data_IF_535690242264
#
_entry.id   IF_535690242264
#
_cell.length_a   1.000
_cell.length_b   1.000
_cell.length_c   1.000
_cell.angle_alpha   90.00
_cell.angle_beta   90.00
_cell.angle_gamma   90.00
#
_symmetry.space_group_name_H-M   'P 1'
#
loop_
_entity.id
_entity.type
_entity.pdbx_description
1 polymer ?
#
# COMPACT_ATOMS: atom_id res chain seq x y z
N UNK A 1 25.03 -4.38 -4.40
CA UNK A 1 24.03 -3.82 -3.58
C UNK A 1 22.49 -3.18 -3.62
N UNK A 2 21.90 -3.12 -2.73
CA UNK A 2 20.70 -3.50 -2.85
C UNK A 2 20.21 -2.17 -2.68
N UNK A 3 19.02 -1.17 -3.39
CA UNK A 3 19.01 -0.27 -3.64
C UNK A 3 17.49 -0.01 -2.63
N UNK A 4 17.67 0.30 -1.87
CA UNK A 4 16.23 0.34 -1.01
C UNK A 4 14.92 1.14 -1.67
N UNK A 5 15.83 2.91 -2.16
CA UNK A 5 15.03 3.43 -2.79
C UNK A 5 14.27 2.90 -4.10
N UNK A 6 14.90 2.42 -4.50
CA UNK A 6 14.39 1.33 -6.00
C UNK A 6 13.53 0.23 -5.93
N UNK A 7 13.64 -0.46 -4.30
CA UNK A 7 13.05 -1.24 -4.43
C UNK A 7 11.18 -0.32 -3.57
N UNK A 8 11.68 0.65 -3.01
CA UNK A 8 10.60 1.52 -2.45
C UNK A 8 9.66 1.54 -3.74
N UNK A 9 10.15 2.02 -4.66
CA UNK A 9 9.58 2.72 -5.78
C UNK A 9 8.67 1.98 -6.65
N UNK A 10 9.57 0.59 -6.55
CA UNK A 10 8.31 -0.57 -7.46
C UNK A 10 7.65 -0.90 -6.46
N UNK A 11 7.32 -1.03 -4.76
CA UNK A 11 6.29 -1.02 -4.31
C UNK A 11 5.89 -0.10 -4.35
N UNK A 12 5.87 1.08 -4.67
CA UNK A 12 4.87 2.03 -4.28
C UNK A 12 3.90 1.64 -6.02
N UNK A 13 4.55 1.76 -6.65
CA UNK A 13 3.87 1.58 -8.00
C UNK A 13 2.84 0.57 -8.20
N UNK A 14 3.41 -0.84 -7.72
CA UNK A 14 2.33 -1.72 -7.92
C UNK A 14 1.33 -1.24 -6.77
N UNK A 15 1.62 -0.70 -5.81
CA UNK A 15 0.38 -0.59 -4.77
C UNK A 15 -0.75 0.76 -5.62
N UNK A 16 -0.63 1.33 -5.93
CA UNK A 16 -0.54 2.68 -6.93
C UNK A 16 -1.61 1.85 -8.11
N UNK A 17 -1.00 0.76 -8.72
CA UNK A 17 -1.84 0.02 -9.82
C UNK A 17 -2.65 -0.87 -9.24
N UNK A 18 -2.87 -1.43 -8.20
CA UNK A 18 -4.01 -2.06 -7.63
C UNK A 18 -5.31 -1.80 -7.25
N UNK A 19 -4.51 -0.32 -6.68
CA UNK A 19 -5.44 0.84 -5.91
C UNK A 19 -6.38 1.17 -7.47
N UNK A 20 -5.50 1.26 -8.52
CA UNK A 20 -6.26 1.80 -9.33
C UNK A 20 -7.32 0.88 -10.56
N UNK A 21 -6.73 -0.87 -10.40
CA UNK A 21 -7.85 -1.40 -10.54
C UNK A 21 -8.82 -1.82 -9.59
N UNK A 22 -8.96 -1.32 -8.54
CA UNK A 22 -10.03 -1.32 -7.56
C UNK A 22 -11.01 -0.28 -8.13
N UNK A 23 -10.69 0.71 -8.54
CA UNK A 23 -11.43 1.76 -9.37
C UNK A 23 -11.17 2.89 -8.41
N UNK A 24 -10.45 2.94 -7.25
CA UNK A 24 -10.09 4.09 -6.86
C UNK A 24 -8.84 5.02 -7.29
N UNK A 25 -8.75 6.57 -6.78
CA UNK A 25 -7.86 7.55 -7.98
C UNK A 25 -6.44 6.73 -7.14
N UNK A 26 -5.29 7.59 -8.13
CA UNK A 26 -4.18 7.22 -8.05
C UNK A 26 -3.73 8.12 -6.74
N UNK A 27 -3.81 9.11 -6.40
CA UNK A 27 -3.76 10.22 -5.10
C UNK A 27 -3.76 9.22 -4.02
N UNK A 28 -4.79 8.00 -4.22
CA UNK A 28 -4.72 7.09 -2.71
C UNK A 28 -3.75 6.11 -2.12
N UNK A 29 -3.66 5.78 -3.78
CA UNK A 29 -2.43 4.78 -3.59
C UNK A 29 -1.19 5.33 -3.37
N UNK A 30 -0.88 6.52 -3.57
CA UNK A 30 0.34 7.18 -3.50
C UNK A 30 0.36 7.99 -2.24
N UNK A 31 -1.17 8.26 -1.46
CA UNK A 31 -1.02 9.03 0.00
C UNK A 31 -0.35 7.30 0.75
N UNK A 32 -1.29 6.63 0.61
CA UNK A 32 -1.23 4.89 0.75
C UNK A 32 0.52 4.43 1.25
N UNK A 33 1.16 4.35 -0.16
CA UNK A 33 2.42 4.61 -0.17
C UNK A 33 3.13 5.25 1.07
N UNK A 34 2.83 6.48 1.26
CA UNK A 34 3.66 7.20 1.84
C UNK A 34 3.66 7.35 3.42
N UNK A 35 2.38 6.76 3.96
CA UNK A 35 1.94 6.51 4.65
C UNK A 35 2.93 5.19 5.49
N UNK A 36 2.73 4.50 4.53
CA UNK A 36 3.70 2.91 5.11
C UNK A 36 4.85 3.16 5.14
N UNK A 37 5.32 3.74 4.56
CA UNK A 37 6.57 4.42 4.37
C UNK A 37 7.72 2.89 4.14
N UNK A 38 7.88 1.51 4.12
CA UNK A 38 8.33 0.78 3.95
C UNK A 38 8.07 -0.10 2.38
N UNK A 39 8.90 -0.83 2.15
CA UNK A 39 8.37 -1.74 1.02
C UNK A 39 7.67 -3.31 1.49
N UNK A 40 7.86 -3.59 2.55
CA UNK A 40 7.33 -4.76 3.53
C UNK A 40 5.97 -4.20 4.03
N UNK A 41 5.65 -3.00 4.54
CA UNK A 41 4.38 -2.09 4.62
C UNK A 41 3.71 -2.60 3.65
N UNK A 42 4.42 -1.72 2.14
CA UNK A 42 3.99 -1.59 1.06
C UNK A 42 3.10 -3.38 0.82
N UNK A 43 3.94 -4.10 0.38
CA UNK A 43 3.51 -5.59 0.10
C UNK A 43 2.84 -5.97 0.85
N UNK A 44 2.17 -5.47 2.75
CA UNK A 44 1.14 -6.38 2.53
C UNK A 44 0.12 -6.26 2.51
N UNK A 45 -0.14 -4.21 2.05
CA UNK A 45 -1.10 -4.09 1.55
C UNK A 45 -1.51 -4.55 0.51
N UNK A 46 -0.45 -4.31 -0.61
CA UNK A 46 -0.64 -5.34 -1.71
C UNK A 46 -1.64 -6.40 -1.85
N UNK A 47 -0.81 -6.85 -0.66
CA UNK A 47 -1.74 -8.71 -0.59
C UNK A 47 -2.98 -8.67 -0.32
N UNK A 48 -3.58 -7.13 0.98
CA UNK A 48 -4.96 -7.49 1.22
C UNK A 48 -5.61 -6.85 0.27
N UNK A 49 -5.28 -5.69 -0.61
CA UNK A 49 -6.22 -5.36 -1.89
C UNK A 49 -6.19 -6.65 -2.74
N UNK A 50 -5.50 -7.45 -3.15
CA UNK A 50 -5.63 -8.41 -3.59
C UNK A 50 -6.49 -9.65 -3.25
N UNK A 51 -6.34 -10.00 -2.01
CA UNK A 51 -6.85 -11.06 -1.85
C UNK A 51 -8.59 -10.57 -1.17
N UNK A 52 -8.49 -9.43 -1.08
CA UNK A 52 -10.27 -8.83 0.20
C UNK A 52 -10.28 -8.12 -0.86
N UNK A 53 -10.42 -7.49 -1.88
CA UNK A 53 -10.33 -6.63 -3.16
C UNK A 53 -11.67 -5.61 -2.74
N UNK A 54 -11.66 -4.37 -1.70
CA UNK A 54 -11.95 -3.79 -0.54
C UNK A 54 -13.15 -2.70 -1.99
N UNK A 55 -14.08 -2.55 -1.26
CA UNK A 55 -14.80 -1.51 -2.10
C UNK A 55 -14.88 0.00 -1.85
N UNK A 56 -14.38 -0.13 -0.66
CA UNK A 56 -14.52 1.69 -0.31
C UNK A 56 -13.32 1.78 0.91
N UNK A 57 -12.95 2.90 0.04
CA UNK A 57 -11.81 3.89 0.79
C UNK A 57 -11.58 3.27 2.00
N UNK A 58 -12.37 3.72 2.87
CA UNK A 58 -12.34 3.64 4.64
C UNK A 58 -11.66 2.25 4.73
N UNK A 59 -12.15 1.30 4.03
CA UNK A 59 -11.13 -0.25 4.32
C UNK A 59 -10.02 -0.17 3.87
N UNK A 60 -9.59 0.81 3.08
CA UNK A 60 -8.04 0.33 2.65
C UNK A 60 -7.15 1.38 4.19
N UNK A 61 -8.07 2.71 4.19
CA UNK A 61 -7.65 3.40 5.25
C UNK A 61 -6.93 2.59 6.39
N UNK A 62 -7.95 2.09 6.85
CA UNK A 62 -8.55 1.22 8.44
C UNK A 62 -7.26 -0.50 8.21
N UNK A 63 -7.09 -0.81 7.16
CA UNK A 63 -6.18 -1.47 6.61
C UNK A 63 -4.67 -1.03 7.23
N UNK A 64 -4.44 -0.04 6.21
CA UNK A 64 -3.23 0.76 6.31
C UNK A 64 -2.86 1.09 7.72
N UNK A 65 -3.72 1.67 8.96
CA UNK A 65 -3.63 1.88 9.89
C UNK A 65 -3.04 0.73 10.95
N UNK A 66 -3.68 -0.22 10.67
CA UNK A 66 -3.33 -1.48 11.34
C UNK A 66 -1.96 -2.10 10.50
N UNK A 67 -1.79 -1.96 9.50
CA UNK A 67 -0.14 -2.22 8.77
C UNK A 67 0.53 -1.69 9.55
N UNK A 68 0.93 0.02 9.63
CA UNK A 68 1.67 0.72 10.05
C UNK A 68 1.54 0.34 11.97
N UNK A 69 0.43 -0.01 12.42
CA UNK A 69 0.81 -0.38 13.99
C UNK A 69 1.41 -1.69 13.85
N UNK A 70 1.14 -2.62 13.53
CA UNK A 70 2.01 -3.98 13.88
C UNK A 70 3.61 -3.63 13.22
N UNK A 71 3.96 -2.96 12.07
CA UNK A 71 5.25 -2.65 12.09
C UNK A 71 6.48 -1.47 13.07
N UNK A 72 5.18 -0.70 13.72
CA UNK A 72 5.48 -0.12 14.67
C UNK A 72 6.20 -0.22 15.79
N UNK A 73 7.08 -0.67 15.97
CA UNK A 73 7.26 -1.48 17.39
C UNK A 73 8.39 -0.78 18.39
#
# INVERSE_FOLDING_TARGET
MTDIHAEWQRARYQLVEEIKKLGFPEELGDAAARNLGSPKAMHRMISYLQNVKPKKAELIVDEMLAICSEIEE
#
